data_IF_073744851469
#
_entry.id   IF_073744851469
#
_cell.length_a   1.000
_cell.length_b   1.000
_cell.length_c   1.000
_cell.angle_alpha   90.00
_cell.angle_beta   90.00
_cell.angle_gamma   90.00
#
_symmetry.space_group_name_H-M   'P 1'
#
loop_
_entity.id
_entity.type
_entity.pdbx_description
1 polymer ?
#
# COMPACT_ATOMS: atom_id res chain seq x y z
N UNK A 1 14.40 -12.26 -0.82
CA UNK A 1 13.70 -10.95 -0.85
C UNK A 1 12.15 -11.16 -1.12
N UNK A 2 11.39 -10.37 -0.31
CA UNK A 2 9.03 -10.16 -0.88
C UNK A 2 9.60 -9.17 -1.52
N UNK A 3 8.49 -9.58 -2.08
CA UNK A 3 7.73 -8.30 -3.23
C UNK A 3 6.63 -7.85 -2.50
N UNK A 4 6.19 -6.43 -2.50
CA UNK A 4 5.18 -6.18 -2.15
C UNK A 4 4.25 -5.18 -2.82
N UNK A 5 3.44 -5.19 -3.90
CA UNK A 5 2.47 -4.50 -4.30
C UNK A 5 1.49 -3.56 -3.71
N UNK A 6 1.64 -2.97 -3.52
CA UNK A 6 0.53 -1.95 -2.98
C UNK A 6 -0.39 -1.71 -3.81
N UNK A 7 -1.86 -1.60 -3.18
CA UNK A 7 -2.91 -1.18 -3.67
C UNK A 7 -3.30 0.57 -4.03
N UNK A 8 -4.01 1.28 -4.18
CA UNK A 8 -4.40 2.04 -5.10
C UNK A 8 -5.64 2.71 -5.42
N UNK A 9 -6.67 2.45 -4.55
CA UNK A 9 -7.96 2.05 -5.09
C UNK A 9 -8.72 2.09 -6.00
N UNK A 10 -9.98 2.42 -5.97
CA UNK A 10 -10.94 1.37 -7.11
C UNK A 10 -11.01 2.52 -8.58
N UNK A 11 -11.21 1.80 -9.77
CA UNK A 11 -12.03 2.89 -10.89
C UNK A 11 -13.02 2.76 -11.00
N UNK A 12 -13.82 1.91 -10.47
CA UNK A 12 -14.90 2.23 -10.46
C UNK A 12 -15.76 1.83 -9.20
N UNK A 13 -17.18 2.49 -9.11
CA UNK A 13 -18.27 2.73 -8.59
C UNK A 13 -18.56 1.39 -7.57
N UNK A 14 -18.18 0.19 -8.14
CA UNK A 14 -18.54 -1.17 -8.39
C UNK A 14 -17.69 -2.11 -7.56
N UNK A 15 -16.33 -1.27 -7.51
CA UNK A 15 -15.11 -1.75 -6.44
C UNK A 15 -14.69 -3.18 -7.22
N UNK A 16 -14.67 -3.44 -8.63
CA UNK A 16 -14.76 -4.27 -9.46
C UNK A 16 -13.18 -4.09 -10.34
N UNK A 17 -12.86 -3.08 -10.76
CA UNK A 17 -11.19 -2.71 -11.09
C UNK A 17 -10.81 -2.21 -10.30
N UNK A 18 -9.05 -2.25 -10.99
CA UNK A 18 -8.42 -1.27 -10.27
C UNK A 18 -7.96 -0.21 -11.29
N UNK A 19 -7.51 0.96 -10.83
CA UNK A 19 -6.63 1.79 -11.92
C UNK A 19 -5.80 1.45 -12.56
N UNK A 20 -5.59 1.76 -14.10
CA UNK A 20 -4.36 1.52 -15.01
C UNK A 20 -3.46 1.64 -14.67
N UNK A 21 -2.74 2.76 -13.85
CA UNK A 21 -1.76 2.66 -13.36
C UNK A 21 -1.19 1.12 -12.34
N UNK A 22 -2.25 0.86 -11.64
CA UNK A 22 -2.22 -0.70 -10.91
C UNK A 22 -1.76 -1.70 -11.65
N UNK A 23 -2.14 -2.23 -12.91
CA UNK A 23 -1.78 -2.82 -13.74
C UNK A 23 -0.57 -2.84 -13.85
N UNK A 24 -0.09 -1.55 -14.66
CA UNK A 24 1.18 -1.39 -15.00
C UNK A 24 2.34 -1.96 -13.87
N UNK A 25 2.04 -1.43 -12.09
CA UNK A 25 2.38 -1.53 -11.80
C UNK A 25 3.01 -3.54 -11.08
N UNK A 26 1.67 -4.22 -11.40
CA UNK A 26 1.44 -5.50 -11.46
C UNK A 26 2.50 -6.40 -12.39
N UNK A 27 2.48 -6.21 -13.74
CA UNK A 27 2.89 -6.23 -14.85
C UNK A 27 4.67 -5.98 -13.93
N UNK A 28 5.43 -4.66 -14.09
CA UNK A 28 6.47 -4.80 -13.15
C UNK A 28 6.75 -5.64 -12.00
N UNK A 29 5.91 -6.06 -11.50
CA UNK A 29 5.80 -6.81 -10.22
C UNK A 29 6.18 -8.41 -10.40
N UNK A 30 5.43 -8.65 -11.55
CA UNK A 30 5.65 -10.14 -12.42
C UNK A 30 7.14 -10.51 -13.13
N UNK A 31 7.12 -8.80 -13.52
CA UNK A 31 8.66 -9.32 -14.95
C UNK A 31 10.07 -9.76 -13.29
N UNK A 32 10.00 -8.87 -12.64
CA UNK A 32 10.82 -9.03 -11.48
C UNK A 32 10.79 -10.30 -10.94
N UNK A 33 9.27 -10.96 -10.88
CA UNK A 33 9.02 -12.34 -10.07
C UNK A 33 9.39 -13.47 -10.79
N UNK A 34 9.47 -13.31 -12.25
CA UNK A 34 10.08 -13.85 -13.41
C UNK A 34 11.32 -14.09 -13.78
N UNK A 35 12.00 -13.10 -13.12
CA UNK A 35 13.17 -12.79 -13.55
C UNK A 35 14.31 -13.73 -12.13
N UNK A 36 13.51 -14.02 -10.88
CA UNK A 36 13.78 -14.80 -9.79
C UNK A 36 14.50 -14.18 -8.58
N UNK A 37 14.03 -12.97 -8.61
CA UNK A 37 14.67 -11.79 -7.75
C UNK A 37 13.60 -12.14 -6.06
N UNK A 38 12.76 -13.01 -6.96
CA UNK A 38 11.82 -12.98 -5.51
C UNK A 38 10.99 -14.39 -5.66
N UNK A 39 10.57 -14.99 -4.20
CA UNK A 39 10.02 -16.06 -4.36
C UNK A 39 8.47 -15.67 -4.18
N UNK A 40 8.12 -14.60 -3.34
CA UNK A 40 6.92 -14.41 -2.75
C UNK A 40 6.19 -12.97 -3.36
N UNK A 41 5.36 -12.47 -3.79
CA UNK A 41 4.58 -11.87 -4.17
C UNK A 41 3.47 -11.25 -2.54
N UNK A 42 3.70 -10.21 -1.78
CA UNK A 42 2.30 -9.86 -1.04
C UNK A 42 1.56 -8.86 -1.67
N UNK A 43 0.00 -8.90 -2.51
CA UNK A 43 -0.35 -8.05 -2.93
C UNK A 43 -1.51 -7.66 -1.34
N UNK A 44 -1.18 -5.96 -1.38
CA UNK A 44 -0.98 -5.70 -0.22
C UNK A 44 -2.69 -3.93 -0.31
N UNK A 45 -3.76 -4.35 0.21
CA UNK A 45 -4.33 -2.99 0.41
C UNK A 45 -5.92 -4.26 0.75
N UNK A 46 -6.36 -3.48 1.83
CA UNK A 46 -8.07 -3.91 1.94
C UNK A 46 -8.98 -2.68 0.67
N UNK A 47 -8.94 -1.52 1.47
CA UNK A 47 -9.59 -0.61 0.87
C UNK A 47 -9.51 1.05 1.73
N UNK A 48 -9.35 2.18 1.25
CA UNK A 48 -9.11 3.34 1.52
C UNK A 48 -10.22 3.54 3.43
N UNK A 49 -9.37 3.56 4.50
CA UNK A 49 -10.17 4.47 5.48
C UNK A 49 -11.06 4.86 5.07
N UNK A 50 -11.65 5.73 4.08
CA UNK A 50 -12.67 6.66 3.58
C UNK A 50 -13.65 6.03 3.43
N UNK A 51 -14.23 5.28 2.98
CA UNK A 51 -14.58 4.19 2.49
C UNK A 51 -15.65 3.87 4.14
N UNK A 52 -14.87 3.53 4.81
CA UNK A 52 -15.65 3.10 6.39
C UNK A 52 -15.98 4.37 6.53
N UNK A 53 -15.03 5.82 7.03
CA UNK A 53 -16.05 6.95 7.37
C UNK A 53 -16.74 7.11 6.47
N UNK A 54 -17.53 6.63 5.31
CA UNK A 54 -18.22 7.01 4.55
C UNK A 54 -19.48 5.96 4.55
N UNK A 55 -19.20 4.42 5.47
CA UNK A 55 -20.70 4.29 6.08
C UNK A 55 -20.47 3.08 4.72
N UNK A 56 -19.13 3.13 3.46
CA UNK A 56 -18.88 2.15 2.61
C UNK A 56 -18.44 0.70 2.91
N UNK A 57 -18.81 -0.40 2.38
CA UNK A 57 -17.90 -1.33 2.72
C UNK A 57 -17.91 -1.76 1.29
N UNK A 58 -16.72 -1.44 0.11
CA UNK A 58 -16.50 -2.44 -1.30
C UNK A 58 -16.66 -3.91 -0.87
N UNK A 59 -17.41 -4.35 -2.57
CA UNK A 59 -17.79 -5.49 -2.83
C UNK A 59 -16.44 -6.82 -2.27
N UNK A 60 -15.16 -6.34 -2.90
CA UNK A 60 -13.41 -6.83 -3.17
C UNK A 60 -12.77 -5.78 -2.63
N UNK A 61 -11.38 -6.35 -2.47
CA UNK A 61 -10.40 -5.38 -1.72
C UNK A 61 -9.45 -5.16 -2.66
N UNK A 62 -8.28 -4.09 -2.60
CA UNK A 62 -7.42 -3.92 -3.54
C UNK A 62 -6.40 -5.20 -3.88
N UNK A 63 -6.12 -5.76 -2.58
CA UNK A 63 -5.39 -7.10 -2.42
C UNK A 63 -5.89 -8.79 -3.35
N UNK A 64 -7.56 -8.22 -3.34
CA UNK A 64 -8.56 -9.45 -3.80
C UNK A 64 -8.17 -9.51 -5.53
N UNK A 65 -8.09 -8.08 -5.89
CA UNK A 65 -8.07 -7.93 -7.43
C UNK A 65 -6.75 -7.44 -7.73
N UNK A 66 -6.09 -7.40 -7.30
CA UNK A 66 -3.99 -7.54 -7.19
C UNK A 66 -3.75 -8.67 -7.36
N UNK A 67 -4.39 -9.94 -6.72
CA UNK A 67 -3.72 -11.08 -6.47
C UNK A 67 -4.53 -12.09 -7.77
N UNK A 68 -5.58 -11.68 -8.48
CA UNK A 68 -6.14 -12.11 -9.11
C UNK A 68 -6.31 -11.86 -10.46
N UNK A 69 -5.51 -10.74 -10.46
CA UNK A 69 -4.59 -9.89 -12.11
C UNK A 69 -3.48 -10.82 -11.63
N UNK A 70 -2.85 -11.05 -11.16
CA UNK A 70 -1.36 -11.91 -10.91
C UNK A 70 -1.01 -13.00 -11.39
N UNK A 71 -2.57 -13.92 -10.93
CA UNK A 71 -2.63 -15.26 -11.13
C UNK A 71 -3.02 -15.60 -12.46
N UNK A 72 -4.14 -14.85 -12.33
CA UNK A 72 -5.23 -15.50 -13.74
C UNK A 72 -4.91 -14.81 -15.18
N UNK A 73 -3.98 -13.70 -14.77
CA UNK A 73 -3.85 -12.53 -16.63
C UNK A 73 -2.32 -12.79 -16.53
N UNK A 74 -1.72 -12.61 -15.11
CA UNK A 74 0.01 -12.61 -15.53
C UNK A 74 0.85 -14.22 -15.22
N UNK A 75 -0.48 -14.58 -14.61
CA UNK A 75 0.09 -16.31 -15.03
C UNK A 75 1.20 -16.81 -13.33
N UNK A 76 1.19 -16.06 -12.31
CA UNK A 76 2.02 -16.28 -11.51
C UNK A 76 1.59 -17.62 -11.00
N UNK A 77 1.91 -18.26 -10.23
CA UNK A 77 1.72 -19.37 -9.24
C UNK A 77 0.69 -19.07 -8.07
N UNK A 78 -0.19 -18.99 -7.67
CA UNK A 78 -1.06 -18.79 -6.70
C UNK A 78 -0.17 -18.70 -5.21
N UNK A 79 1.00 -19.93 -5.13
CA UNK A 79 1.13 -20.22 -3.95
C UNK A 79 2.55 -19.27 -3.53
N UNK A 80 2.20 -18.77 -4.36
CA UNK A 80 3.69 -17.39 -4.84
C UNK A 80 2.53 -16.28 -4.55
N UNK A 81 1.65 -15.95 -4.19
CA UNK A 81 1.12 -15.04 -4.29
C UNK A 81 0.08 -14.53 -2.57
N UNK A 82 0.50 -13.98 -1.86
CA UNK A 82 0.19 -13.74 -0.86
C UNK A 82 -0.88 -12.31 -0.44
N UNK A 83 -2.24 -12.59 0.30
CA UNK A 83 -2.75 -11.15 0.11
C UNK A 83 -3.05 -10.66 1.48
N UNK A 84 -2.91 -9.77 1.54
CA UNK A 84 -3.20 -8.46 2.95
C UNK A 84 -4.29 -7.37 1.81
N UNK A 85 -5.47 -8.39 3.48
CA UNK A 85 -6.97 -7.59 3.04
C UNK A 85 -7.27 -6.64 3.91
N UNK A 86 -6.07 -6.43 4.93
CA UNK A 86 -6.86 -5.41 6.35
C UNK A 86 -6.58 -4.14 6.25
N UNK A 87 -5.73 -3.98 5.61
CA UNK A 87 -4.78 -1.84 5.61
C UNK A 87 -6.36 -1.57 4.85
N UNK A 88 -6.26 -0.39 5.39
CA UNK A 88 -6.90 0.92 5.54
C UNK A 88 -6.25 2.11 4.31
N UNK A 89 -5.21 1.80 4.47
CA UNK A 89 -3.73 3.14 4.21
C UNK A 89 -2.34 2.61 4.54
N UNK A 90 -1.64 3.37 4.14
CA UNK A 90 -0.19 3.02 4.11
C UNK A 90 0.61 2.37 5.24
N UNK A 91 0.22 2.93 6.08
CA UNK A 91 0.60 2.88 7.63
C UNK A 91 0.01 1.26 7.85
N UNK A 92 -1.83 0.90 7.48
CA UNK A 92 -2.06 0.05 7.50
C UNK A 92 -1.33 -1.34 6.86
N UNK A 93 -0.66 -1.24 5.46
CA UNK A 93 0.08 -1.70 4.25
C UNK A 93 1.53 -2.04 4.84
N UNK A 94 1.78 -1.42 5.47
CA UNK A 94 3.26 -1.62 6.27
C UNK A 94 3.08 -2.73 7.15
N UNK A 95 2.33 -2.26 8.40
CA UNK A 95 2.00 -2.78 9.35
C UNK A 95 1.96 -4.61 9.13
N UNK A 96 0.51 -4.56 8.17
CA UNK A 96 0.10 -5.86 7.90
C UNK A 96 1.50 -7.05 7.15
N UNK A 97 1.86 -6.15 6.50
CA UNK A 97 2.12 -6.53 5.09
C UNK A 97 3.90 -7.76 6.37
N UNK A 98 4.65 -6.42 7.19
CA UNK A 98 5.15 -6.84 8.14
C UNK A 98 4.85 -8.44 9.16
N UNK A 99 3.75 -8.23 9.28
CA UNK A 99 3.40 -9.37 9.92
C UNK A 99 3.67 -10.42 9.29
N UNK A 100 2.89 -10.44 7.82
CA UNK A 100 3.32 -12.12 7.29
C UNK A 100 5.21 -12.06 6.69
N UNK A 101 5.78 -10.81 6.27
CA UNK A 101 7.07 -11.19 6.24
C UNK A 101 8.03 -11.42 7.41
N UNK A 102 7.50 -11.47 8.78
CA UNK A 102 8.04 -11.57 10.08
C UNK A 102 7.85 -13.08 10.04
N UNK A 103 6.50 -14.19 9.75
CA UNK A 103 6.32 -15.20 9.90
C UNK A 103 7.22 -15.86 8.71
N UNK A 104 7.33 -15.40 7.54
CA UNK A 104 7.85 -16.18 6.79
C UNK A 104 9.74 -15.76 6.48
N UNK A 105 10.28 -15.38 7.42
CA UNK A 105 11.27 -15.15 8.16
C UNK A 105 12.61 -14.30 7.54
N UNK A 106 11.98 -13.43 6.56
CA UNK A 106 12.74 -12.45 5.43
C UNK A 106 12.86 -11.04 5.97
N UNK A 107 13.93 -10.60 5.60
CA UNK A 107 14.32 -9.36 6.36
C UNK A 107 14.67 -8.26 5.24
N UNK A 108 14.57 -9.15 3.92
CA UNK A 108 14.77 -7.86 2.63
C UNK A 108 13.27 -7.84 1.63
N UNK A 109 13.00 -6.75 1.50
CA UNK A 109 11.57 -6.14 1.53
C UNK A 109 12.30 -4.95 0.00
N UNK A 110 10.92 -5.72 -0.93
CA UNK A 110 10.69 -4.21 -2.15
C UNK A 110 9.44 -4.43 -2.42
N UNK A 111 9.24 -3.15 -2.48
CA UNK A 111 8.00 -2.32 -2.56
C UNK A 111 7.87 -1.36 -3.94
N UNK A 112 7.19 -1.54 -4.78
CA UNK A 112 6.26 -1.47 -5.83
C UNK A 112 5.10 -0.50 -5.31
N UNK A 113 5.28 0.64 -5.96
CA UNK A 113 4.65 1.97 -5.67
C UNK A 113 4.81 3.18 -7.29
N UNK A 114 3.32 3.64 -6.97
CA UNK A 114 3.61 4.56 -7.88
C UNK A 114 5.07 5.80 -7.73
N UNK A 115 5.22 6.23 -8.56
CA UNK A 115 6.31 7.51 -8.22
C UNK A 115 6.10 8.62 -7.39
N UNK A 116 4.94 9.29 -7.33
CA UNK A 116 4.76 10.14 -6.63
C UNK A 116 4.57 9.73 -5.03
N UNK A 117 4.43 8.74 -4.73
CA UNK A 117 4.34 7.76 -3.26
C UNK A 117 5.89 7.50 -2.90
N UNK A 118 6.90 7.54 -3.42
CA UNK A 118 7.85 7.15 -3.30
C UNK A 118 8.09 7.81 -1.73
N UNK A 119 8.77 8.87 -1.46
CA UNK A 119 9.18 9.33 -0.81
C UNK A 119 8.34 9.26 0.91
N UNK A 120 7.30 9.05 0.85
CA UNK A 120 5.99 8.88 1.82
C UNK A 120 6.42 7.02 1.86
N UNK A 121 6.18 6.09 1.22
CA UNK A 121 6.32 5.11 1.69
C UNK A 121 7.59 4.73 2.35
N UNK A 122 8.99 5.07 1.60
CA UNK A 122 10.16 4.97 1.96
C UNK A 122 10.22 5.25 3.48
N UNK A 123 9.78 6.68 3.87
CA UNK A 123 9.42 6.86 5.28
C UNK A 123 8.60 6.08 6.16
N UNK A 124 7.54 5.98 6.18
CA UNK A 124 6.28 5.20 6.64
C UNK A 124 7.29 3.63 6.65
N UNK A 125 7.45 3.01 5.47
CA UNK A 125 8.09 1.51 5.64
C UNK A 125 9.25 1.61 6.52
N UNK A 126 9.89 2.15 6.64
CA UNK A 126 11.58 2.54 7.04
C UNK A 126 11.28 2.38 8.85
N UNK A 127 10.22 3.42 9.29
CA UNK A 127 9.20 3.87 10.93
C UNK A 127 8.98 2.38 11.26
N UNK A 128 8.26 1.53 10.16
CA UNK A 128 7.44 0.79 10.91
C UNK A 128 7.97 -0.21 11.18
N UNK A 129 8.84 -0.52 9.47
CA UNK A 129 9.80 -1.98 9.67
C UNK A 129 10.45 -2.06 10.90
N UNK A 130 11.70 -0.36 10.89
CA UNK A 130 12.85 -0.93 11.55
C UNK A 130 13.94 -1.12 11.40
N UNK A 131 15.07 -1.31 11.59
CA UNK A 131 16.27 -0.95 11.23
C UNK A 131 16.80 -2.53 10.97
N UNK A 132 15.86 -3.36 11.28
CA UNK A 132 16.38 -4.66 10.65
C UNK A 132 15.72 -5.30 9.64
N UNK A 133 15.42 -4.25 8.72
CA UNK A 133 14.73 -4.66 7.48
C UNK A 133 15.51 -3.94 6.47
N UNK A 134 15.98 -4.41 5.51
CA UNK A 134 16.13 -3.78 4.15
C UNK A 134 15.23 -3.61 3.12
N UNK A 135 15.03 -2.24 2.91
CA UNK A 135 13.79 -2.19 2.33
C UNK A 135 14.63 -1.23 0.49
N UNK A 136 13.74 -1.80 -0.48
CA UNK A 136 13.94 -0.93 -1.31
C UNK A 136 12.66 -0.92 -2.00
N UNK A 137 12.75 0.28 -2.64
CA UNK A 137 11.29 1.08 -3.38
C UNK A 137 11.41 0.84 -4.50
N UNK A 138 11.01 0.29 -5.43
CA UNK A 138 10.58 0.35 -6.93
C UNK A 138 9.47 1.22 -7.39
N UNK A 139 9.83 2.16 -8.29
CA UNK A 139 8.72 3.00 -8.76
C UNK A 139 8.11 2.80 -10.25
N UNK A 140 6.72 3.13 -10.43
CA UNK A 140 6.45 3.06 -11.62
C UNK A 140 5.74 4.59 -12.32
N UNK A 141 6.10 4.95 -13.40
CA UNK A 141 5.61 6.16 -13.45
C UNK A 141 4.31 6.56 -13.95
N UNK A 142 3.75 7.79 -13.47
CA UNK A 142 2.07 7.33 -13.39
C UNK A 142 1.44 8.98 -14.52
N UNK A 143 2.74 9.23 -14.35
CA UNK A 143 2.77 10.70 -15.12
C UNK A 143 1.96 12.03 -14.15
N UNK A 144 1.35 12.01 -12.65
CA UNK A 144 1.03 12.97 -12.18
C UNK A 144 1.85 13.61 -11.40
N UNK A 145 3.12 13.53 -10.97
CA UNK A 145 4.26 13.98 -10.77
C UNK A 145 4.12 15.43 -11.76
N UNK A 146 3.95 15.80 -12.69
CA UNK A 146 3.46 17.79 -12.96
C UNK A 146 2.23 17.67 -12.84
N UNK A 147 0.94 16.97 -11.52
CA UNK A 147 -0.17 17.93 -11.51
C UNK A 147 0.41 18.13 -9.86
N UNK A 148 0.36 19.48 -9.83
CA UNK A 148 1.03 19.81 -7.86
C UNK A 148 -0.07 20.36 -7.59
N UNK A 149 -1.21 20.28 -7.90
CA UNK A 149 -2.38 19.89 -6.89
C UNK A 149 -2.59 18.67 -6.69
N UNK A 150 -1.93 17.66 -6.94
CA UNK A 150 -2.45 16.09 -6.27
C UNK A 150 -1.21 16.19 -5.97
N UNK A 151 0.27 16.74 -5.92
CA UNK A 151 1.29 16.44 -5.58
C UNK A 151 1.10 17.15 -4.22
N UNK A 152 0.83 18.50 -3.47
CA UNK A 152 0.37 19.02 -2.65
C UNK A 152 -0.73 18.44 -1.99
N UNK A 153 -0.93 17.35 -2.22
CA UNK A 153 -2.48 16.50 -1.67
C UNK A 153 -1.37 15.52 -1.30
N UNK A 154 -0.45 14.82 -1.84
CA UNK A 154 0.22 13.66 -0.91
C UNK A 154 1.00 14.17 -0.46
N UNK A 155 1.88 15.52 -0.18
CA UNK A 155 2.65 16.34 0.73
C UNK A 155 2.06 15.97 2.37
N UNK A 156 0.14 16.45 1.97
CA UNK A 156 0.02 17.09 3.05
C UNK A 156 -0.76 15.15 4.14
N UNK A 157 -0.85 14.49 3.08
CA UNK A 157 -1.06 13.44 3.71
C UNK A 157 0.22 12.67 4.35
N UNK A 158 1.28 13.22 3.92
CA UNK A 158 2.72 12.74 4.43
C UNK A 158 2.58 13.28 5.75
N UNK A 159 2.81 14.74 5.88
CA UNK A 159 3.01 15.04 6.69
C UNK A 159 2.10 15.06 8.37
N UNK A 160 0.98 14.55 7.72
CA UNK A 160 -0.25 14.09 8.75
C UNK A 160 0.51 12.29 9.26
N UNK A 161 0.71 11.58 8.43
CA UNK A 161 1.58 9.97 8.94
C UNK A 161 2.59 10.42 9.65
N UNK A 162 3.56 11.78 9.23
CA UNK A 162 5.07 11.58 9.90
C UNK A 162 4.22 12.30 11.68
N UNK A 163 2.95 13.08 11.23
CA UNK A 163 2.95 13.60 13.01
C UNK A 163 2.01 12.49 13.56
N UNK A 164 1.49 11.57 13.10
CA UNK A 164 0.54 10.58 14.11
C UNK A 164 2.04 9.52 13.98
N UNK A 165 2.88 9.36 13.73
CA UNK A 165 4.07 8.47 13.51
C UNK A 165 5.39 9.11 14.58
N UNK A 166 5.41 9.83 14.81
CA UNK A 166 6.29 10.98 15.14
C UNK A 166 7.16 10.08 16.84
N UNK A 167 6.36 10.00 17.63
CA UNK A 167 6.46 9.58 19.04
C UNK A 167 6.68 7.72 18.90
N UNK A 168 6.25 7.01 17.71
CA UNK A 168 6.11 6.09 17.98
C UNK A 168 8.03 5.72 17.62
N UNK A 169 8.53 4.54 18.32
CA UNK A 169 10.00 4.17 18.08
C UNK A 169 9.70 3.22 17.14
N UNK A 170 10.80 3.53 15.92
CA UNK A 170 11.50 2.69 14.85
C UNK A 170 10.95 0.96 15.25
N UNK A 171 10.22 0.75 14.22
CA UNK A 171 10.09 -0.83 14.48
C UNK A 171 8.45 -1.68 15.70
N UNK A 172 8.67 -0.67 16.44
CA UNK A 172 7.61 -0.72 17.74
C UNK A 172 6.28 -1.56 17.12
N UNK A 173 6.22 -2.43 16.75
CA UNK A 173 4.84 -3.08 16.46
C UNK A 173 3.50 -3.26 17.77
N UNK A 174 4.15 -2.97 19.02
CA UNK A 174 3.03 -2.73 20.02
C UNK A 174 2.79 -1.27 20.15
N UNK A 175 3.04 -0.23 19.59
CA UNK A 175 2.83 0.86 20.09
C UNK A 175 1.77 1.18 18.64
N UNK A 176 2.41 0.48 17.41
CA UNK A 176 1.32 1.00 16.50
C UNK A 176 -0.03 0.05 16.52
N UNK A 177 0.11 -1.01 17.17
CA UNK A 177 -1.02 -2.36 17.45
C UNK A 177 -2.40 -1.33 18.46
N UNK A 178 -1.90 -0.93 19.26
CA UNK A 178 -2.97 -0.14 20.09
C UNK A 178 -3.32 1.23 19.86
N UNK A 179 -2.88 1.47 18.33
CA UNK A 179 -3.41 3.06 17.82
C UNK A 179 -3.69 2.84 16.49
N UNK A 180 -3.75 2.09 15.40
CA UNK A 180 -3.95 1.92 14.54
C UNK A 180 -5.29 1.82 14.26
N UNK A 181 -6.12 2.59 13.35
CA UNK A 181 -7.83 3.03 13.36
C UNK A 181 -8.19 2.83 14.69
N UNK A 182 -7.73 3.46 15.92
CA UNK A 182 -8.28 3.63 17.17
C UNK A 182 -7.84 5.08 17.75
N UNK A 183 -6.47 5.80 17.01
CA UNK A 183 -6.06 6.89 17.36
C UNK A 183 -7.15 7.98 16.26
N UNK A 184 -7.26 9.27 16.88
CA UNK A 184 -8.05 10.89 16.37
C UNK A 184 -7.54 10.80 14.98
N UNK A 185 -6.15 10.58 14.63
CA UNK A 185 -6.05 10.62 13.65
C UNK A 185 -6.38 9.76 12.29
N UNK A 186 -6.98 8.69 12.91
CA UNK A 186 -8.08 7.99 11.80
C UNK A 186 -9.50 8.28 11.75
N UNK A 187 -10.08 9.03 12.78
CA UNK A 187 -11.45 9.46 13.10
C UNK A 187 -11.43 11.11 11.97
N UNK A 188 -10.10 11.67 12.44
CA UNK A 188 -10.18 13.01 11.44
C UNK A 188 -10.27 12.93 9.60
N UNK A 189 -11.40 13.57 9.30
CA UNK A 189 -12.28 13.90 8.36
C UNK A 189 -10.83 14.57 7.02
N UNK A 190 -10.44 13.59 6.07
CA UNK A 190 -9.32 14.08 5.21
C UNK A 190 -10.12 15.25 4.49
N UNK A 191 -9.36 16.35 3.82
CA UNK A 191 -9.74 17.48 2.71
C UNK A 191 -10.12 16.07 1.78
N UNK A 192 -11.63 17.04 1.43
CA UNK A 192 -12.60 16.53 0.44
C UNK A 192 -11.01 15.82 -0.93
N UNK A 193 -10.27 16.59 -1.51
CA UNK A 193 -9.45 16.36 -2.68
C UNK A 193 -8.57 15.14 -2.16
N UNK A 194 -8.65 14.81 -1.07
CA UNK A 194 -7.28 13.79 -0.60
C UNK A 194 -8.41 12.89 -0.25
N UNK A 195 -9.41 12.55 -0.20
CA UNK A 195 -10.36 11.54 -0.21
C UNK A 195 -10.84 11.13 -1.62
N UNK A 196 -10.96 12.12 -2.41
CA UNK A 196 -11.44 11.47 -3.68
C UNK A 196 -9.65 10.55 -4.38
N UNK A 197 -8.74 11.54 -4.09
CA UNK A 197 -7.65 10.68 -4.31
C UNK A 197 -7.27 9.62 -4.08
N UNK A 198 -7.70 9.44 -2.82
CA UNK A 198 -7.54 8.50 -1.97
C UNK A 198 -8.37 6.96 -2.02
N UNK A 199 -10.02 7.71 -2.36
CA UNK A 199 -10.91 6.51 -3.20
C UNK A 199 -10.23 6.09 -4.61
N UNK A 200 -9.73 6.53 -5.17
CA UNK A 200 -9.03 5.88 -6.70
C UNK A 200 -9.91 6.97 -7.96
N UNK A 201 -10.61 7.59 -8.04
CA UNK A 201 -10.96 8.31 -8.33
C UNK A 201 -10.15 9.58 -8.88
N UNK A 202 -9.62 9.79 -10.11
CA UNK A 202 -8.93 10.71 -10.80
C UNK A 202 -9.99 11.91 -11.31
#
# INVERSE_FOLDING_TARGET
MIQIASGYGFADENFSRMPERSYRLLQKVAEDFQLGETKVIIAAGGWSINYDLAGIVPTHTEAELMADYLIDILHIPQENVLREERSRDTIGNAYFCKGIIKKLGCMHVRIYCADYHEERLRWIYKKIFGPEYSIEICTVETGKMQDSAFIEAQHYAFERQKEFLKSMTEGDDAWLEKRLYNDPYYQSKRPEKLATIAMGKE
#
